data_IF_680390025186
#
_entry.id   IF_680390025186
#
_cell.length_a   1.000
_cell.length_b   1.000
_cell.length_c   1.000
_cell.angle_alpha   90.00
_cell.angle_beta   90.00
_cell.angle_gamma   90.00
#
_symmetry.space_group_name_H-M   'P 1'
#
loop_
_entity.id
_entity.type
_entity.pdbx_description
1 polymer ?
#
# COMPACT_ATOMS: atom_id res chain seq x y z
N UNK A 1 -1.93 -16.06 6.10
CA UNK A 1 -2.27 -14.93 6.81
C UNK A 1 -1.11 -13.72 6.99
N UNK A 2 -0.60 -12.67 5.92
CA UNK A 2 -0.04 -11.79 6.90
C UNK A 2 -0.49 -11.03 7.91
N UNK A 3 0.15 -10.10 8.61
CA UNK A 3 -0.33 -9.22 9.54
C UNK A 3 -0.46 -7.71 8.86
N UNK A 4 -1.18 -7.88 7.74
CA UNK A 4 -1.25 -6.59 6.48
C UNK A 4 -2.68 -5.95 7.04
N UNK A 5 -3.01 -5.89 7.83
CA UNK A 5 -4.96 -5.25 7.74
C UNK A 5 -4.46 -3.57 8.14
N UNK A 6 -3.51 -3.38 7.99
CA UNK A 6 -3.29 -1.54 8.74
C UNK A 6 -3.15 -1.35 7.06
N UNK A 7 -2.41 -1.94 6.08
CA UNK A 7 -2.15 -1.81 4.70
C UNK A 7 -3.53 -1.66 4.01
N UNK A 8 -4.36 -2.55 4.20
CA UNK A 8 -5.90 -3.01 3.79
C UNK A 8 -6.82 -1.67 4.11
N UNK A 9 -6.70 -1.67 5.60
CA UNK A 9 -7.40 -0.42 6.46
C UNK A 9 -7.10 0.99 5.35
N UNK A 10 -5.52 1.43 5.24
CA UNK A 10 -4.93 1.84 4.79
C UNK A 10 -5.88 2.54 2.95
N UNK A 11 -5.90 1.19 2.62
CA UNK A 11 -6.13 1.42 1.06
C UNK A 11 -7.67 1.96 0.80
N UNK A 12 -8.29 0.85 1.66
CA UNK A 12 -9.79 1.25 1.78
C UNK A 12 -10.36 2.98 1.76
N UNK A 13 -9.34 3.37 2.95
CA UNK A 13 -9.35 4.86 3.80
C UNK A 13 -9.56 5.49 1.94
N UNK A 14 -7.91 5.38 1.46
CA UNK A 14 -7.67 6.36 0.24
C UNK A 14 -8.36 5.71 -0.73
N UNK A 15 -9.54 5.01 -1.28
CA UNK A 15 -10.13 4.85 -2.54
C UNK A 15 -11.26 5.85 -2.05
N UNK A 16 -11.41 6.11 -1.09
CA UNK A 16 -12.55 7.18 -1.18
C UNK A 16 -12.18 8.66 -1.55
N UNK A 17 -11.13 8.54 -2.10
CA UNK A 17 -10.29 9.91 -3.18
C UNK A 17 -9.65 8.82 -4.11
N UNK A 18 -10.43 8.94 -5.50
CA UNK A 18 -10.09 7.62 -6.48
C UNK A 18 -8.68 8.49 -7.05
N UNK A 19 -8.32 9.68 -7.37
CA UNK A 19 -7.10 10.28 -7.76
C UNK A 19 -6.00 9.89 -6.84
N UNK A 20 -5.85 10.16 -5.55
CA UNK A 20 -4.87 9.82 -5.13
C UNK A 20 -4.35 7.75 -5.17
N UNK A 21 -5.55 6.71 -5.71
CA UNK A 21 -5.03 5.69 -6.08
C UNK A 21 -4.78 5.87 -7.70
N UNK A 22 -5.44 6.62 -8.29
CA UNK A 22 -4.86 7.00 -9.76
C UNK A 22 -3.47 7.04 -9.79
N UNK A 23 -3.18 8.13 -9.05
CA UNK A 23 -2.10 9.19 -9.15
C UNK A 23 -0.48 7.85 -8.63
N UNK A 24 -1.26 7.00 -7.77
CA UNK A 24 -0.19 5.67 -7.63
C UNK A 24 0.27 5.09 -8.61
N UNK A 25 -0.42 4.83 -9.33
CA UNK A 25 -0.39 3.85 -10.68
C UNK A 25 0.09 5.11 -12.15
N UNK A 26 1.26 4.59 -12.51
CA UNK A 26 1.78 5.45 -14.08
C UNK A 26 1.22 4.15 -15.23
N UNK A 27 1.08 2.93 -14.86
CA UNK A 27 0.52 2.51 -15.99
C UNK A 27 -0.91 1.99 -15.71
N UNK A 28 -1.94 3.18 -15.62
CA UNK A 28 -2.83 3.21 -15.45
C UNK A 28 -4.09 2.30 -16.38
N UNK A 29 -3.47 2.04 -17.05
CA UNK A 29 -4.83 0.89 -18.49
C UNK A 29 -3.96 -0.48 -17.86
N UNK A 30 -4.54 -1.48 -18.91
CA UNK A 30 -4.35 -2.87 -18.97
C UNK A 30 -3.13 -2.67 -19.96
N UNK A 31 -1.88 -3.48 -19.29
CA UNK A 31 -1.06 -3.84 -19.59
C UNK A 31 -0.92 -5.18 -20.70
N UNK A 32 -0.91 -5.76 -21.66
CA UNK A 32 -0.48 -6.94 -22.68
C UNK A 32 0.59 -7.57 -22.04
N UNK A 33 1.77 -6.69 -21.92
CA UNK A 33 2.70 -7.10 -21.15
C UNK A 33 2.79 -7.89 -19.49
N UNK A 34 1.84 -7.81 -18.96
CA UNK A 34 1.52 -7.74 -17.55
C UNK A 34 2.20 -6.61 -17.03
N UNK A 35 2.76 -5.77 -16.87
CA UNK A 35 3.94 -5.25 -16.16
C UNK A 35 3.09 -3.90 -16.03
N UNK A 36 3.31 -3.31 -14.60
CA UNK A 36 2.65 -2.16 -14.02
C UNK A 36 3.71 -1.39 -13.23
N UNK A 37 3.60 -0.25 -13.95
CA UNK A 37 4.58 0.51 -12.77
C UNK A 37 3.62 1.28 -12.01
N UNK A 38 3.92 1.55 -10.23
CA UNK A 38 3.65 1.97 -9.41
C UNK A 38 4.69 2.90 -8.76
N UNK A 39 4.12 4.46 -8.37
CA UNK A 39 4.87 5.11 -7.58
C UNK A 39 4.31 5.00 -6.38
N UNK A 40 6.02 4.71 -6.01
CA UNK A 40 5.46 5.25 -3.75
C UNK A 40 6.43 6.17 -3.27
N UNK A 41 5.79 7.11 -2.36
CA UNK A 41 7.26 7.49 -1.72
C UNK A 41 7.63 7.24 -0.60
N UNK A 42 9.02 7.51 -0.82
CA UNK A 42 9.75 7.05 0.44
C UNK A 42 9.90 8.23 1.03
N UNK A 43 9.56 7.94 2.16
CA UNK A 43 9.86 8.91 3.49
C UNK A 43 11.31 9.37 4.05
N UNK A 44 11.94 8.37 4.13
CA UNK A 44 12.78 8.35 4.00
C UNK A 44 14.11 9.20 3.50
N UNK A 45 14.02 8.30 2.34
CA UNK A 45 14.70 9.44 0.88
C UNK A 45 14.40 10.41 0.82
N UNK A 46 12.94 11.02 1.01
CA UNK A 46 12.32 12.40 0.80
C UNK A 46 12.00 12.18 -0.67
N UNK A 47 11.45 10.89 -1.58
CA UNK A 47 11.22 11.38 -2.76
C UNK A 47 10.34 9.91 -3.34
N UNK A 48 9.70 10.52 -4.44
CA UNK A 48 8.81 9.44 -5.32
C UNK A 48 9.50 8.01 -6.08
N UNK A 49 9.40 6.90 -5.57
CA UNK A 49 10.03 5.50 -6.19
C UNK A 49 9.59 4.48 -6.74
N UNK A 50 9.66 4.36 -8.07
CA UNK A 50 9.39 3.82 -9.07
C UNK A 50 9.27 2.48 -8.54
N UNK A 51 8.25 1.85 -8.68
CA UNK A 51 8.06 -0.10 -8.32
C UNK A 51 7.38 -0.42 -9.95
N UNK A 52 8.30 -1.96 -9.93
CA UNK A 52 7.70 -2.42 -11.10
C UNK A 52 6.73 -3.33 -10.74
N UNK A 53 6.06 -4.25 -11.08
CA UNK A 53 5.41 -5.24 -10.57
C UNK A 53 4.44 -6.26 -11.61
N UNK A 54 4.77 -7.46 -12.10
CA UNK A 54 4.06 -8.47 -13.01
C UNK A 54 2.53 -8.77 -12.08
N UNK A 55 1.48 -9.29 -13.04
CA UNK A 55 0.72 -9.42 -12.87
C UNK A 55 0.44 -10.91 -12.34
N UNK A 56 1.35 -11.22 -11.57
CA UNK A 56 1.27 -13.10 -11.25
C UNK A 56 1.57 -12.97 -9.89
N UNK A 57 -0.12 -13.06 -9.56
CA UNK A 57 -1.01 -13.05 -7.81
C UNK A 57 -0.20 -13.95 -7.17
N UNK A 58 0.75 -13.91 -5.91
CA UNK A 58 0.77 -15.42 -4.84
C UNK A 58 -1.07 -15.70 -4.70
N UNK A 59 -1.73 -16.75 -5.26
CA UNK A 59 -2.77 -17.26 -5.02
C UNK A 59 -2.85 -18.70 -3.72
N UNK A 60 -3.62 -19.18 -3.18
CA UNK A 60 -4.03 -20.05 -2.24
C UNK A 60 -4.06 -21.73 -3.08
N UNK A 61 -3.22 -22.63 -2.47
CA UNK A 61 -2.83 -23.72 -3.27
C UNK A 61 -4.32 -24.00 -3.40
N UNK A 62 -4.42 -24.55 -4.64
CA UNK A 62 -5.53 -25.41 -5.04
C UNK A 62 -6.78 -24.35 -5.75
N UNK A 63 -6.46 -23.11 -5.40
CA UNK A 63 -7.30 -22.21 -6.01
C UNK A 63 -6.91 -21.22 -6.29
N UNK A 64 -7.71 -20.29 -7.76
CA UNK A 64 -7.04 -18.81 -7.90
C UNK A 64 -7.38 -17.84 -7.02
N UNK A 65 -7.92 -18.28 -5.84
CA UNK A 65 -7.70 -17.07 -5.22
C UNK A 65 -6.68 -16.07 -4.64
N UNK A 66 -6.63 -14.68 -4.45
CA UNK A 66 -5.92 -14.35 -4.00
C UNK A 66 -5.16 -14.88 -2.76
N UNK A 67 -3.99 -14.92 -2.20
CA UNK A 67 -3.39 -15.58 -0.97
C UNK A 67 -3.71 -14.38 0.38
N UNK A 68 -3.02 -13.26 0.02
CA UNK A 68 -3.52 -12.38 0.55
C UNK A 68 -4.58 -11.39 0.82
N UNK A 69 -4.22 -9.89 -0.14
CA UNK A 69 -5.96 -9.13 -0.59
C UNK A 69 -6.87 -9.36 -1.25
N UNK A 70 -8.05 -9.89 -0.97
CA UNK A 70 -9.20 -10.26 -1.34
C UNK A 70 -9.31 -9.53 -2.93
N UNK A 71 -10.09 -10.28 -3.89
CA UNK A 71 -10.46 -9.19 -5.26
C UNK A 71 -11.72 -9.63 -4.80
N UNK A 72 -12.91 -8.65 -4.65
CA UNK A 72 -13.96 -8.06 -4.91
C UNK A 72 -14.61 -7.45 -5.85
N UNK A 73 -15.38 -8.32 -7.21
CA UNK A 73 -14.91 -7.45 -8.55
C UNK A 73 -14.34 -7.23 -9.22
N UNK A 74 -13.99 -5.66 -9.81
CA UNK A 74 -12.71 -5.85 -10.91
C UNK A 74 -12.08 -4.35 -10.46
N UNK A 75 -11.73 -5.16 -8.86
CA UNK A 75 -10.69 -4.15 -8.67
C UNK A 75 -9.36 -4.75 -8.27
N UNK A 76 -8.89 -5.29 -9.65
CA UNK A 76 -7.51 -5.60 -9.77
C UNK A 76 -6.48 -4.83 -9.35
N UNK A 77 -6.55 -3.49 -9.05
CA UNK A 77 -5.33 -2.04 -8.87
C UNK A 77 -5.04 -2.64 -7.32
N UNK A 78 -6.01 -3.37 -6.62
CA UNK A 78 -5.73 -3.70 -5.05
C UNK A 78 -4.32 -4.42 -4.79
N UNK A 79 -4.66 -5.56 -5.23
CA UNK A 79 -4.12 -6.82 -5.34
C UNK A 79 -2.27 -6.22 -5.99
N UNK A 80 -2.56 -5.23 -7.21
CA UNK A 80 -1.17 -5.20 -7.79
C UNK A 80 -0.25 -4.22 -6.80
N UNK A 81 -1.37 -3.23 -6.11
CA UNK A 81 -0.84 -2.22 -5.35
C UNK A 81 -0.29 -2.72 -3.96
N UNK A 82 -0.78 -3.73 -3.68
CA UNK A 82 -0.23 -4.56 -2.22
C UNK A 82 1.27 -5.57 -2.63
N UNK A 83 1.17 -5.87 -3.98
CA UNK A 83 2.55 -6.60 -4.64
C UNK A 83 3.19 -5.28 -4.60
N UNK A 84 3.16 -4.13 -5.21
CA UNK A 84 4.09 -3.01 -5.44
C UNK A 84 4.43 -2.31 -3.68
N UNK A 85 3.93 -2.29 -2.94
CA UNK A 85 4.16 -2.11 -1.46
C UNK A 85 5.40 -3.30 -0.99
N UNK A 86 4.40 -4.73 -1.39
CA UNK A 86 5.31 -5.54 -0.28
C UNK A 86 6.88 -5.86 -1.48
N UNK A 87 7.04 -5.43 -2.97
CA UNK A 87 8.27 -5.57 -3.07
C UNK A 87 8.52 -4.18 -2.57
N UNK A 88 7.97 -2.71 -2.66
CA UNK A 88 8.79 -1.80 -2.16
C UNK A 88 9.70 -2.05 -0.57
N UNK A 89 9.00 -2.80 0.03
CA UNK A 89 9.57 -3.11 1.78
C UNK A 89 10.36 -4.39 1.82
N UNK A 90 10.61 -5.10 0.54
CA UNK A 90 11.36 -6.25 0.58
C UNK A 90 10.75 -7.68 0.17
N UNK A 91 9.81 -7.88 0.93
CA UNK A 91 8.62 -8.92 0.49
C UNK A 91 7.13 -8.89 1.38
N UNK A 92 6.35 -9.81 1.20
CA UNK A 92 5.01 -9.77 1.64
C UNK A 92 5.16 -10.74 2.81
N UNK A 93 6.38 -10.89 3.28
CA UNK A 93 6.02 -11.23 5.12
C UNK A 93 6.32 -9.36 5.87
N UNK A 94 7.61 -8.72 4.95
CA UNK A 94 8.00 -7.59 5.46
C UNK A 94 6.41 -6.45 5.82
N UNK A 95 5.38 -7.21 5.38
CA UNK A 95 4.10 -6.09 5.63
C UNK A 95 3.44 -6.61 6.58
N UNK A 96 4.45 -7.19 7.66
CA UNK A 96 3.59 -7.90 8.75
C UNK A 96 3.73 -6.34 10.10
N UNK A 97 2.96 -6.30 10.42
CA UNK A 97 2.58 -5.20 11.72
C UNK A 97 2.92 -3.41 11.36
N UNK A 98 2.89 -2.99 10.22
CA UNK A 98 2.46 -1.57 10.32
C UNK A 98 1.50 -0.75 10.39
N UNK A 99 1.77 0.67 10.06
CA UNK A 99 0.83 1.63 10.30
C UNK A 99 0.23 2.55 9.39
N UNK A 100 -1.67 2.18 9.52
CA UNK A 100 -2.05 3.00 8.34
C UNK A 100 -1.30 4.02 7.73
N UNK A 101 -1.09 5.12 8.22
CA UNK A 101 -0.19 6.41 8.29
C UNK A 101 0.75 6.26 7.42
N UNK A 102 1.49 5.56 7.69
CA UNK A 102 2.83 5.36 6.89
C UNK A 102 2.28 4.75 5.36
N UNK A 103 1.45 3.53 4.77
CA UNK A 103 0.78 3.67 3.85
C UNK A 103 0.53 4.67 3.06
N UNK A 104 -0.50 5.71 3.86
CA UNK A 104 -1.37 6.86 3.51
C UNK A 104 0.17 7.70 2.95
N UNK A 105 1.19 7.64 3.72
CA UNK A 105 2.24 8.54 3.40
C UNK A 105 3.04 8.57 2.10
N UNK A 106 3.27 6.80 1.78
CA UNK A 106 4.02 6.76 0.96
C UNK A 106 2.99 6.47 -0.28
N UNK A 107 1.64 6.33 -0.48
CA UNK A 107 0.30 6.75 -1.01
C UNK A 107 0.67 8.25 -2.25
N UNK A 108 0.95 9.54 -1.07
CA UNK A 108 0.48 10.82 -1.48
C UNK A 108 1.24 11.72 -1.12
N UNK A 109 2.44 11.12 -0.84
CA UNK A 109 3.75 12.10 -0.22
C UNK A 109 3.33 12.95 0.68
N UNK A 110 2.20 12.87 1.22
CA UNK A 110 1.48 14.44 2.12
C UNK A 110 1.84 14.02 3.49
N UNK A 111 2.37 15.21 4.40
CA UNK A 111 2.82 14.88 6.24
C UNK A 111 1.26 14.20 6.31
N UNK A 112 1.58 12.82 7.38
CA UNK A 112 0.82 12.48 8.16
C UNK A 112 1.40 12.41 9.67
N UNK A 113 0.46 12.49 10.49
CA UNK A 113 0.43 12.51 11.60
C UNK A 113 0.01 10.71 12.73
N UNK A 114 0.09 10.13 13.72
CA UNK A 114 -0.97 10.04 14.62
C UNK A 114 -1.20 10.70 15.79
N UNK A 115 -3.06 10.47 16.43
CA UNK A 115 -2.78 11.10 17.57
C UNK A 115 -3.18 10.24 18.31
N UNK A 116 -2.37 9.86 19.85
CA UNK A 116 -2.77 9.07 20.58
C UNK A 116 -3.44 9.73 21.92
N UNK A 117 -4.33 9.04 22.35
CA UNK A 117 -5.83 9.85 23.50
C UNK A 117 -4.84 8.81 24.69
N UNK A 118 -4.36 9.69 26.07
CA UNK A 118 -3.71 9.62 27.01
C UNK A 118 -4.41 10.33 28.32
N UNK A 119 -5.23 9.85 29.09
CA UNK A 119 -5.60 10.57 30.83
C UNK A 119 -6.17 11.86 29.76
N UNK A 120 -7.58 11.54 28.55
CA UNK A 120 -7.89 12.48 28.13
C UNK A 120 -7.53 13.28 27.50
N UNK A 121 -6.48 13.42 27.43
CA UNK A 121 -5.29 14.25 26.30
C UNK A 121 -4.94 13.65 25.50
N UNK A 122 -4.60 14.37 24.32
CA UNK A 122 -4.55 14.26 23.11
C UNK A 122 -3.22 14.42 22.03
N UNK A 123 -2.03 13.87 22.34
CA UNK A 123 -1.00 14.15 21.82
C UNK A 123 -0.68 13.90 20.27
N UNK A 124 -0.31 14.80 19.90
CA UNK A 124 0.68 14.41 18.25
C UNK A 124 1.69 13.68 18.42
N UNK A 125 1.85 12.81 17.54
CA UNK A 125 3.13 12.18 16.94
C UNK A 125 3.02 12.21 15.37
N UNK A 126 4.32 12.77 15.34
CA UNK A 126 4.71 13.16 13.72
C UNK A 126 5.52 11.67 13.60
N UNK A 127 5.09 10.74 12.93
CA UNK A 127 5.73 9.79 11.58
C UNK A 127 7.23 10.11 11.30
N UNK A 128 7.98 10.01 12.53
CA UNK A 128 9.49 10.07 11.91
C UNK A 128 9.61 8.72 11.45
N UNK A 129 10.17 8.50 10.11
CA UNK A 129 10.56 7.63 9.21
C UNK A 129 11.53 7.23 10.49
N UNK A 130 11.70 6.61 11.45
CA UNK A 130 13.38 5.88 11.63
C UNK A 130 13.96 4.96 10.38
N UNK A 131 15.47 5.10 10.49
CA UNK A 131 16.05 4.38 9.61
C UNK A 131 15.78 3.17 9.62
#
# INVERSE_FOLDING_TARGET
AVGDCWLVAAFASVAEYPDAIRNAFITREFNQSGKYRVRLYDAQAGKWEVVTVDDRIPCAKGSFSPHFMQLHGREAWAVLLEKAFAKFCGSYADLSGGRPVWAWRALTGDRVFNLLKENEQWTRYNFISTP
#
